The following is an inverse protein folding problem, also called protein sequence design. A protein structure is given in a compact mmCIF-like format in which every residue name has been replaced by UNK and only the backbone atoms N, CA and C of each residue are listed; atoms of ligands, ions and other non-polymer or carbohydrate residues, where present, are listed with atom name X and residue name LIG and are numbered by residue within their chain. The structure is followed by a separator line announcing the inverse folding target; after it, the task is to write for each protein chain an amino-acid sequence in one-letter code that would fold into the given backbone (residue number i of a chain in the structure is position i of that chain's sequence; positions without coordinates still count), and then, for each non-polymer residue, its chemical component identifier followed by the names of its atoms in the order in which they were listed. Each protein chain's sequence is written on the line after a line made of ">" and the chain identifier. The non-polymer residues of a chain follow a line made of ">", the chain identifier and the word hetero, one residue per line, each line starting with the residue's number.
data_IF_804737914376
#
_entry.id   IF_804737914376
#
_cell.length_a   1.000
_cell.length_b   1.000
_cell.length_c   1.000
_cell.angle_alpha   90.00
_cell.angle_beta   90.00
_cell.angle_gamma   90.00
#
_symmetry.space_group_name_H-M   'P 1'
#
loop_
_entity.id
_entity.type
_entity.pdbx_description
1 polymer ?
#
# COMPACT_ATOMS: atom_id res chain seq x y z
N UNK A 1 6.60 -4.87 11.63
CA UNK A 1 6.80 -6.15 11.47
C UNK A 1 6.16 -6.98 12.55
N UNK A 2 5.91 -8.34 12.12
CA UNK A 2 5.04 -9.13 12.87
C UNK A 2 6.21 -9.09 14.09
N UNK A 3 6.98 -8.98 14.31
CA UNK A 3 8.24 -9.26 15.08
C UNK A 3 8.12 -8.12 16.33
N UNK A 4 7.62 -6.61 15.57
CA UNK A 4 7.62 -5.55 16.48
C UNK A 4 6.56 -5.84 17.22
N UNK A 5 5.21 -5.92 16.22
CA UNK A 5 4.33 -6.27 16.64
C UNK A 5 4.01 -7.15 18.15
N UNK A 6 4.71 -8.42 18.07
CA UNK A 6 4.86 -9.48 19.09
C UNK A 6 5.46 -8.69 20.52
N UNK A 7 6.71 -8.64 20.07
CA UNK A 7 7.48 -7.45 20.98
C UNK A 7 6.54 -6.25 21.66
N UNK A 8 5.64 -5.73 21.18
CA UNK A 8 4.86 -4.32 21.33
C UNK A 8 4.04 -5.05 22.42
N UNK A 9 3.44 -6.65 21.96
CA UNK A 9 1.82 -7.24 23.01
C UNK A 9 2.62 -7.78 23.94
N UNK A 10 4.01 -8.06 24.42
CA UNK A 10 4.07 -8.66 25.39
C UNK A 10 4.63 -7.82 26.22
N UNK A 11 4.82 -6.45 25.92
CA UNK A 11 5.04 -5.15 27.40
C UNK A 11 3.90 -5.14 27.97
N UNK A 12 3.88 -4.77 28.76
CA UNK A 12 3.24 -4.22 30.02
C UNK A 12 3.09 -3.14 29.93
N UNK A 13 1.82 -2.57 28.50
CA UNK A 13 1.66 -1.07 28.41
C UNK A 13 0.21 -1.30 28.82
N UNK A 14 -0.27 0.54 29.15
CA UNK A 14 -1.85 0.65 29.29
C UNK A 14 -2.06 1.06 27.54
N UNK A 15 -1.29 0.38 26.91
CA UNK A 15 -1.65 0.42 25.39
C UNK A 15 -2.09 -1.12 24.62
N UNK A 16 -3.63 -1.15 23.89
CA UNK A 16 -4.18 -2.20 23.46
C UNK A 16 -3.39 -1.84 22.17
N UNK A 17 -2.61 -2.76 21.36
CA UNK A 17 -1.70 -2.82 20.05
C UNK A 17 -2.77 -3.71 19.80
N UNK A 18 -3.04 -3.13 18.01
CA UNK A 18 -3.99 -4.43 17.44
C UNK A 18 -2.82 -4.97 16.26
N UNK A 19 -3.44 -5.58 15.36
CA UNK A 19 -2.77 -6.47 14.87
C UNK A 19 -3.11 -5.58 13.57
N UNK A 20 -2.65 -4.85 12.51
CA UNK A 20 -2.60 -4.33 10.88
C UNK A 20 -1.76 -4.60 9.81
N UNK A 21 -2.08 -4.55 8.72
CA UNK A 21 -1.46 -4.52 7.87
C UNK A 21 -2.07 -3.49 6.41
N UNK A 22 -1.11 -2.87 5.74
CA UNK A 22 -1.93 -2.28 4.51
C UNK A 22 -1.57 -2.96 3.60
N UNK A 23 -2.64 -3.38 2.06
CA UNK A 23 -1.96 -4.10 1.40
C UNK A 23 -2.06 -3.28 -0.07
N UNK A 24 -1.81 -3.52 -0.60
CA UNK A 24 -1.64 -2.79 -2.29
C UNK A 24 -2.75 -3.94 -3.16
N UNK A 25 -3.43 -2.95 -3.80
CA UNK A 25 -4.59 -4.18 -4.88
C UNK A 25 -4.60 -3.65 -6.26
N UNK A 26 -5.30 -4.54 -6.60
CA UNK A 26 -5.48 -3.94 -8.00
C UNK A 26 -7.46 -3.81 -8.00
N UNK A 27 -7.58 -2.83 -8.54
CA UNK A 27 -8.97 -2.67 -8.87
C UNK A 27 -9.35 -1.73 -10.47
N UNK A 28 -9.98 -2.42 -11.24
CA UNK A 28 -9.94 -1.66 -12.99
C UNK A 28 -8.24 -1.29 -12.98
N UNK A 29 -7.76 -1.81 -12.88
CA UNK A 29 -6.34 -1.20 -14.02
C UNK A 29 -5.07 0.17 -12.93
N UNK A 30 -6.29 0.21 -11.43
CA UNK A 30 -5.70 1.26 -10.61
C UNK A 30 -5.44 0.76 -9.33
N UNK A 31 -4.09 0.79 -8.80
CA UNK A 31 -4.11 0.52 -7.43
C UNK A 31 -4.45 1.30 -6.42
N UNK A 32 -5.17 0.36 -5.29
CA UNK A 32 -5.61 1.08 -4.47
C UNK A 32 -5.33 0.28 -3.11
N UNK A 33 -5.62 0.36 -1.87
CA UNK A 33 -4.94 0.11 -0.95
C UNK A 33 -5.98 -0.34 0.43
N UNK A 34 -5.96 -1.36 0.97
CA UNK A 34 -6.72 -2.11 1.78
C UNK A 34 -6.10 -2.32 3.15
N UNK A 35 -6.91 -1.36 3.91
CA UNK A 35 -6.11 -1.70 5.42
C UNK A 35 -6.71 -2.99 6.38
N UNK A 36 -6.05 -4.40 6.22
CA UNK A 36 -6.31 -5.25 7.72
C UNK A 36 -6.49 -4.64 8.54
N UNK A 37 -7.16 -5.03 10.08
CA UNK A 37 -7.00 -4.47 11.35
C UNK A 37 -7.61 -6.06 11.89
N UNK A 38 -7.39 -5.88 13.36
CA UNK A 38 -7.24 -7.16 14.06
C UNK A 38 -6.95 -8.71 13.56
N UNK A 39 -5.91 -8.76 13.09
CA UNK A 39 -5.36 -10.06 11.88
C UNK A 39 -5.06 -11.13 13.07
N UNK A 40 -4.99 -12.42 12.61
CA UNK A 40 -4.08 -13.51 13.56
C UNK A 40 -2.99 -13.58 12.09
N UNK A 41 -1.67 -12.98 12.83
CA UNK A 41 -0.76 -13.15 11.95
C UNK A 41 0.35 -14.74 12.29
N UNK A 42 -0.73 -15.46 12.62
CA UNK A 42 -0.26 -16.80 12.20
C UNK A 42 -1.01 -17.70 11.10
N UNK A 43 -2.30 -16.73 10.97
CA UNK A 43 -2.92 -17.86 9.90
C UNK A 43 -2.69 -18.15 8.45
N UNK A 44 -2.14 -19.27 7.79
CA UNK A 44 -1.76 -20.09 6.96
C UNK A 44 -2.08 -19.02 5.39
N UNK A 45 -3.80 -18.73 5.11
CA UNK A 45 -3.95 -17.88 3.98
C UNK A 45 -3.79 -16.62 3.97
N UNK A 46 -3.55 -16.05 5.31
CA UNK A 46 -3.07 -14.83 5.61
C UNK A 46 -1.48 -14.63 5.14
N UNK A 47 -1.08 -15.28 5.84
CA UNK A 47 0.55 -15.60 5.67
C UNK A 47 1.08 -15.65 4.01
N UNK A 48 0.29 -16.69 3.56
CA UNK A 48 0.43 -16.68 1.72
C UNK A 48 -0.33 -15.67 0.98
N UNK A 49 -0.98 -14.98 1.64
CA UNK A 49 -1.25 -13.51 1.32
C UNK A 49 -0.28 -12.31 1.27
N UNK A 50 0.34 -12.27 2.13
CA UNK A 50 1.74 -11.75 2.61
C UNK A 50 3.22 -12.10 1.59
N UNK A 51 3.08 -12.91 1.47
CA UNK A 51 4.64 -13.27 0.51
C UNK A 51 4.16 -13.24 -1.19
N UNK A 52 2.91 -13.52 -1.24
CA UNK A 52 2.64 -13.24 -2.66
C UNK A 52 2.96 -11.45 -2.98
N UNK A 53 2.33 -10.89 -1.56
CA UNK A 53 2.78 -9.09 -1.91
C UNK A 53 4.35 -9.05 -1.76
N UNK A 54 4.58 -10.23 -1.25
CA UNK A 54 6.11 -9.09 -1.05
C UNK A 54 7.11 -9.87 -2.41
N UNK A 55 6.25 -11.16 -2.78
CA UNK A 55 6.76 -11.57 -4.24
C UNK A 55 6.89 -10.24 -5.23
N UNK A 56 5.66 -9.72 -5.17
CA UNK A 56 5.22 -8.83 -6.62
C UNK A 56 6.47 -7.63 -6.07
N UNK A 57 6.37 -6.86 -4.97
CA UNK A 57 7.17 -5.82 -4.61
C UNK A 57 8.91 -6.47 -5.08
N UNK A 58 9.24 -7.30 -4.73
CA UNK A 58 10.57 -7.95 -5.33
C UNK A 58 10.49 -7.40 -6.77
N UNK A 59 9.86 -8.78 -6.97
CA UNK A 59 9.62 -8.54 -8.67
C UNK A 59 9.61 -7.28 -9.51
N UNK A 60 9.18 -5.64 -8.85
CA UNK A 60 8.88 -4.71 -9.40
C UNK A 60 10.11 -4.49 -8.84
N UNK A 61 10.98 -4.41 -7.41
CA UNK A 61 12.14 -3.30 -7.67
C UNK A 61 13.34 -4.68 -8.37
N UNK A 62 13.03 -5.19 -8.98
CA UNK A 62 14.13 -6.06 -9.39
C UNK A 62 14.09 -4.77 -11.33
N UNK A 63 13.22 -4.84 -11.83
CA UNK A 63 12.55 -3.89 -12.87
C UNK A 63 12.75 -3.22 -12.51
N UNK A 64 12.65 -2.06 -11.69
CA UNK A 64 12.62 -0.83 -11.65
C UNK A 64 14.84 -0.63 -11.16
N UNK A 65 15.35 -1.56 -10.85
CA UNK A 65 16.56 -1.61 -10.96
C UNK A 65 17.60 -1.64 -12.21
N UNK A 66 16.73 -2.72 -13.20
CA UNK A 66 17.11 -3.02 -14.60
C UNK A 66 16.42 -1.75 -15.52
N UNK A 67 15.82 -0.84 -15.48
CA UNK A 67 15.19 0.44 -15.92
C UNK A 67 16.38 1.06 -15.40
N UNK A 68 16.61 1.35 -14.55
CA UNK A 68 17.68 2.85 -13.99
C UNK A 68 18.63 2.55 -14.16
N UNK A 69 19.48 0.64 -14.45
CA UNK A 69 20.44 0.74 -15.29
C UNK A 69 20.72 1.15 -16.62
N UNK A 70 19.67 0.95 -16.93
CA UNK A 70 19.71 1.38 -18.85
C UNK A 70 19.48 3.42 -18.82
N UNK A 71 19.53 3.80 -17.62
CA UNK A 71 19.27 5.02 -17.68
C UNK A 71 21.11 5.56 -16.94
N UNK A 72 21.85 4.84 -16.51
CA UNK A 72 23.04 5.30 -16.03
C UNK A 72 23.51 4.56 -14.54
N UNK A 73 22.75 4.30 -13.88
CA UNK A 73 22.31 4.42 -12.62
C UNK A 73 22.30 2.58 -12.33
N UNK A 74 23.52 1.90 -12.64
CA UNK A 74 23.69 0.28 -12.59
C UNK A 74 23.47 -0.57 -10.79
N UNK A 75 23.90 0.23 -10.01
CA UNK A 75 24.20 -0.19 -8.35
C UNK A 75 22.41 0.22 -7.71
N UNK A 76 21.79 0.86 -8.76
CA UNK A 76 20.68 1.56 -8.01
C UNK A 76 19.67 0.40 -7.33
N UNK A 77 19.85 -0.77 -7.93
CA UNK A 77 18.48 -2.16 -6.96
C UNK A 77 19.44 -2.38 -5.71
N UNK A 78 21.50 -2.43 -5.53
CA UNK A 78 21.95 -2.76 -4.61
C UNK A 78 21.56 -1.71 -3.48
N UNK A 79 22.12 -0.62 -3.58
CA UNK A 79 22.23 0.85 -3.01
C UNK A 79 20.45 1.00 -2.40
N UNK A 80 19.12 0.77 -3.32
CA UNK A 80 18.25 0.42 -2.55
C UNK A 80 17.62 -0.09 -1.73
N UNK A 81 18.19 -1.66 -1.54
CA UNK A 81 18.26 -2.50 -0.92
C UNK A 81 19.08 -2.31 0.62
N UNK A 82 19.83 -1.67 0.17
CA UNK A 82 20.74 -1.18 1.85
C UNK A 82 20.00 -0.12 2.40
N UNK A 83 19.54 0.76 1.36
CA UNK A 83 18.35 1.75 2.23
C UNK A 83 17.20 1.22 2.92
N UNK A 84 16.49 -0.15 2.32
CA UNK A 84 15.79 -0.51 2.68
C UNK A 84 15.97 -1.40 3.92
N UNK A 85 17.18 -1.40 4.63
CA UNK A 85 17.62 -2.04 5.62
C UNK A 85 17.40 -3.00 6.21
N UNK A 86 16.74 -3.77 4.98
CA UNK A 86 15.66 -5.17 5.84
C UNK A 86 13.87 -5.35 5.66
N UNK A 87 13.67 -4.03 5.35
CA UNK A 87 12.55 -3.54 5.18
C UNK A 87 11.92 -3.84 4.09
N UNK A 88 11.08 -3.54 3.68
CA UNK A 88 10.16 -3.56 2.70
C UNK A 88 10.51 -2.69 1.52
N UNK A 89 11.10 -3.35 0.08
CA UNK A 89 12.07 -2.20 -0.87
C UNK A 89 10.92 -1.81 -1.32
N UNK A 90 10.78 -0.27 -1.89
CA UNK A 90 9.55 0.30 -2.33
C UNK A 90 10.33 1.66 -3.45
N UNK A 91 9.77 2.16 -4.08
CA UNK A 91 10.08 3.13 -5.20
C UNK A 91 10.49 4.17 -4.22
N UNK A 92 10.41 4.59 -3.22
CA UNK A 92 10.61 5.88 -2.10
C UNK A 92 12.26 5.32 -1.64
N UNK A 93 13.29 3.88 -1.56
CA UNK A 93 14.27 4.12 -1.53
C UNK A 93 14.71 3.94 -3.15
N UNK A 94 14.74 4.24 -4.11
CA UNK A 94 15.15 4.38 -5.09
C UNK A 94 15.28 5.84 -5.53
N UNK A 95 14.24 6.44 -5.16
CA UNK A 95 14.55 7.80 -4.88
C UNK A 95 15.24 8.40 -3.96
N UNK A 96 15.20 8.17 -3.18
CA UNK A 96 16.35 8.12 -1.72
C UNK A 96 17.88 8.30 -2.77
N UNK A 97 17.72 6.86 -3.29
CA UNK A 97 19.24 6.44 -4.09
C UNK A 97 19.67 7.46 -4.86
N UNK A 98 18.72 8.34 -5.75
CA UNK A 98 18.69 8.82 -7.08
C UNK A 98 18.81 10.10 -6.41
N UNK A 99 18.80 10.88 -5.25
CA UNK A 99 19.21 12.17 -4.39
C UNK A 99 20.76 11.93 -3.73
N UNK A 100 20.57 10.55 -3.22
CA UNK A 100 22.16 10.24 -2.55
C UNK A 100 23.16 10.69 -4.20
N UNK A 101 22.87 10.05 -5.10
CA UNK A 101 24.19 9.98 -5.95
C UNK A 101 23.70 11.73 -7.03
N UNK A 102 23.02 11.89 -6.37
CA UNK A 102 23.05 13.59 -7.04
C UNK A 102 22.40 13.53 -8.13
N UNK A 103 21.73 12.54 -9.05
CA UNK A 103 21.02 12.58 -10.29
C UNK A 103 19.66 13.73 -10.38
N UNK A 104 19.43 14.13 -9.11
CA UNK A 104 18.25 14.46 -8.41
C UNK A 104 18.05 15.34 -7.14
N UNK A 105 17.69 16.90 -7.24
CA UNK A 105 17.84 17.67 -5.72
C UNK A 105 16.94 16.95 -4.47
N UNK A 106 15.79 16.05 -5.20
CA UNK A 106 14.95 15.69 -3.87
C UNK A 106 14.47 14.54 -4.79
N UNK A 107 13.53 13.82 -3.54
CA UNK A 107 12.71 12.86 -3.71
C UNK A 107 11.61 13.09 -4.88
N UNK A 108 10.73 14.44 -4.74
CA UNK A 108 10.03 14.82 -5.70
C UNK A 108 10.33 14.75 -7.30
N UNK A 109 11.89 15.44 -7.88
CA UNK A 109 11.91 14.99 -8.97
C UNK A 109 12.35 13.48 -9.52
N UNK A 110 12.94 12.75 -7.95
CA UNK A 110 12.90 11.77 -8.72
C UNK A 110 11.69 10.98 -9.25
N UNK A 111 10.83 11.15 -8.80
CA UNK A 111 9.59 10.57 -8.90
C UNK A 111 9.22 11.13 -10.74
N UNK A 112 9.08 12.46 -10.71
CA UNK A 112 9.01 13.27 -11.89
C UNK A 112 9.85 12.75 -12.90
N UNK A 113 10.86 12.59 -12.76
CA UNK A 113 11.89 12.47 -13.87
C UNK A 113 11.80 10.83 -14.22
N UNK A 114 12.21 9.88 -13.48
CA UNK A 114 12.17 8.66 -13.61
C UNK A 114 10.80 7.31 -13.06
N UNK A 115 10.45 7.78 -11.96
CA UNK A 115 9.41 7.05 -10.79
C UNK A 115 8.55 6.80 -11.47
N UNK A 116 7.65 7.98 -11.85
CA UNK A 116 6.21 7.95 -11.67
C UNK A 116 5.69 7.37 -13.15
N UNK A 117 4.22 7.17 -12.97
CA UNK A 117 3.42 6.82 -14.35
C UNK A 117 4.11 7.80 -15.14
N UNK A 118 4.67 6.70 -16.69
CA UNK A 118 5.09 7.10 -17.58
C UNK A 118 6.26 7.36 -18.06
N UNK A 119 7.51 7.45 -17.02
CA UNK A 119 8.28 7.61 -16.86
C UNK A 119 9.33 6.51 -16.71
N UNK A 120 10.95 6.54 -17.30
CA UNK A 120 11.52 5.51 -17.78
C UNK A 120 11.82 4.25 -17.36
N UNK A 121 11.78 4.65 -15.32
CA UNK A 121 11.78 3.38 -14.53
C UNK A 121 10.52 2.99 -13.92
N UNK A 122 9.48 3.77 -14.41
CA UNK A 122 8.01 3.27 -13.99
C UNK A 122 7.75 1.60 -14.03
N UNK A 123 7.34 0.82 -13.04
CA UNK A 123 6.99 -0.15 -13.53
C UNK A 123 5.36 -0.27 -12.77
N UNK A 124 4.79 -0.72 -13.82
CA UNK A 124 3.22 -1.63 -13.40
C UNK A 124 3.51 -2.78 -12.46
N UNK A 125 2.67 -2.64 -11.04
CA UNK A 125 2.59 -3.64 -10.52
C UNK A 125 1.46 -4.76 -10.48
N UNK A 126 1.66 -5.91 -10.38
CA UNK A 126 0.61 -6.95 -10.88
C UNK A 126 0.13 -7.22 -9.44
N UNK A 127 -0.51 -6.20 -8.49
CA UNK A 127 -0.85 -7.04 -7.40
C UNK A 127 -1.76 -7.55 -7.53
N UNK A 128 -2.40 -8.08 -6.50
CA UNK A 128 -3.49 -9.30 -6.45
C UNK A 128 -4.95 -8.43 -6.50
N UNK A 129 -6.33 -9.07 -6.36
CA UNK A 129 -7.26 -8.35 -6.91
C UNK A 129 -8.30 -7.87 -5.44
N UNK A 130 -8.61 -6.82 -5.35
CA UNK A 130 -9.21 -6.56 -4.15
C UNK A 130 -10.38 -7.76 -3.55
N UNK A 131 -10.69 -8.66 -4.40
CA UNK A 131 -11.59 -9.84 -3.64
C UNK A 131 -10.18 -10.70 -3.21
N UNK A 132 -9.29 -11.29 -3.67
CA UNK A 132 -7.89 -12.09 -3.43
C UNK A 132 -7.56 -11.28 -1.56
N UNK A 133 -7.61 -10.06 -1.45
CA UNK A 133 -6.86 -9.34 -0.39
C UNK A 133 -8.17 -9.16 0.68
N UNK A 134 -9.30 -8.62 0.58
CA UNK A 134 -10.34 -9.31 1.48
C UNK A 134 -10.55 -10.20 1.79
N UNK A 135 -10.40 -11.95 0.89
CA UNK A 135 -10.61 -12.77 1.46
C UNK A 135 -9.04 -12.90 2.41
N UNK A 136 -8.17 -12.88 2.02
CA UNK A 136 -7.05 -13.29 3.50
C UNK A 136 -7.16 -12.14 4.36
N UNK A 137 -7.46 -10.98 4.15
CA UNK A 137 -7.69 -10.86 5.81
C UNK A 137 -8.93 -11.26 6.63
N UNK A 138 -9.76 -11.43 5.66
CA UNK A 138 -11.04 -12.54 6.03
C UNK A 138 -10.75 -13.49 7.15
N UNK A 139 -10.05 -14.41 6.47
CA UNK A 139 -9.51 -15.44 6.89
C UNK A 139 -9.28 -15.33 8.02
N UNK A 140 -8.13 -14.43 8.14
CA UNK A 140 -7.11 -14.09 9.45
C UNK A 140 -8.18 -13.51 10.69
N UNK A 141 -9.77 -13.64 10.73
CA UNK A 141 -10.80 -12.80 11.11
C UNK A 141 -10.59 -11.28 11.59
N UNK A 142 -9.89 -10.61 10.59
CA UNK A 142 -9.49 -9.00 10.68
C UNK A 142 -10.75 -8.36 9.79
N UNK A 143 -10.61 -6.86 9.97
CA UNK A 143 -11.30 -6.41 9.31
C UNK A 143 -10.91 -5.68 7.58
N UNK A 144 -11.40 -5.65 6.74
CA UNK A 144 -10.92 -5.05 5.76
C UNK A 144 -11.37 -3.78 5.79
N UNK A 145 -10.75 -2.56 5.42
CA UNK A 145 -11.06 -1.02 5.53
C UNK A 145 -10.21 -0.53 4.23
N UNK A 146 -10.91 -0.06 3.60
CA UNK A 146 -10.53 1.04 2.34
C UNK A 146 -9.65 1.85 2.57
N UNK A 147 -8.46 2.29 2.69
CA UNK A 147 -7.35 2.99 2.86
C UNK A 147 -8.20 4.75 1.86
N UNK A 148 -7.49 5.53 2.71
CA UNK A 148 -7.70 6.74 1.84
C UNK A 148 -7.83 7.16 0.86
N UNK A 149 -9.25 7.35 0.47
CA UNK A 149 -9.84 7.32 -0.49
C UNK A 149 -10.17 8.30 -1.71
N UNK A 150 -9.28 9.69 -0.82
CA UNK A 150 -9.41 10.94 -1.52
C UNK A 150 -7.89 10.73 -1.98
N UNK A 151 -6.96 10.31 -2.10
CA UNK A 151 -5.52 10.03 -2.90
C UNK A 151 -5.86 9.07 -4.26
N UNK A 152 -6.88 8.86 -4.54
CA UNK A 152 -7.02 8.16 -6.04
C UNK A 152 -7.38 9.17 -6.87
N UNK A 153 -8.04 10.14 -6.63
CA UNK A 153 -8.77 11.32 -6.99
C UNK A 153 -9.51 10.66 -8.13
N UNK A 154 -10.57 10.02 -7.54
CA UNK A 154 -11.48 9.43 -8.23
C UNK A 154 -12.74 10.28 -8.44
N UNK A 155 -13.61 10.38 -9.45
CA UNK A 155 -14.97 11.07 -9.29
C UNK A 155 -15.51 10.29 -8.59
N UNK A 156 -16.97 10.80 -8.38
CA UNK A 156 -17.45 10.44 -7.13
C UNK A 156 -18.27 9.18 -8.35
N UNK A 157 -18.28 9.18 -9.05
CA UNK A 157 -19.10 7.90 -9.85
C UNK A 157 -18.24 7.17 -9.43
N UNK A 158 -16.66 7.32 -9.70
CA UNK A 158 -15.91 6.03 -9.80
C UNK A 158 -15.60 5.56 -8.20
N UNK A 159 -15.41 6.11 -7.39
CA UNK A 159 -15.72 6.05 -5.85
C UNK A 159 -16.61 5.26 -5.80
N UNK A 160 -17.79 5.37 -6.11
CA UNK A 160 -18.84 4.94 -5.48
C UNK A 160 -18.97 3.33 -6.24
N UNK A 161 -18.84 3.20 -7.79
CA UNK A 161 -18.32 1.82 -7.92
C UNK A 161 -17.25 1.05 -7.41
N UNK A 162 -15.96 1.47 -6.84
CA UNK A 162 -15.04 1.07 -5.76
C UNK A 162 -15.89 0.65 -4.67
N UNK A 163 -16.68 1.16 -3.44
CA UNK A 163 -16.91 0.83 -2.62
C UNK A 163 -18.50 -0.36 -2.73
N UNK A 164 -18.86 -0.56 -3.76
CA UNK A 164 -19.71 -1.84 -4.11
C UNK A 164 -18.85 -2.50 -4.72
N UNK A 165 -18.02 -2.61 -5.40
CA UNK A 165 -16.82 -3.90 -5.57
C UNK A 165 -16.62 -4.00 -4.63
N UNK A 166 -15.69 -3.35 -3.59
CA UNK A 166 -15.40 -3.72 -2.29
C UNK A 166 -16.51 -4.23 -1.07
N UNK A 167 -17.64 -3.33 -0.88
CA UNK A 167 -18.42 -4.56 -0.01
C UNK A 167 -19.14 -5.93 -0.61
N UNK A 168 -18.66 -6.03 -1.92
CA UNK A 168 -19.31 -7.39 -3.16
C UNK A 168 -17.43 -8.11 -2.45
N UNK A 169 -16.64 -7.72 -2.43
CA UNK A 169 -15.60 -8.72 -1.90
C UNK A 169 -15.27 -8.62 -0.01
N UNK A 170 -16.35 -8.27 0.28
CA UNK A 170 -16.27 -8.18 2.04
C UNK A 170 -15.25 -6.99 2.54
N UNK A 171 -15.34 -5.90 2.01
CA UNK A 171 -15.07 -4.83 2.70
C UNK A 171 -16.13 -4.38 4.01
N UNK A 172 -15.21 -3.86 4.56
CA UNK A 172 -16.18 -3.74 6.20
C UNK A 172 -15.91 -2.25 6.41
N UNK A 173 -14.95 -1.58 6.24
CA UNK A 173 -14.53 0.05 7.02
C UNK A 173 -13.90 0.67 5.74
N UNK A 174 -14.16 1.90 5.73
CA UNK A 174 -13.48 2.84 4.90
C UNK A 174 -12.56 3.93 6.05
N UNK A 175 -11.56 4.55 5.49
CA UNK A 175 -11.04 5.65 6.27
C UNK A 175 -11.81 7.47 5.76
N UNK A 176 -12.08 7.64 6.71
CA UNK A 176 -13.05 9.11 6.57
C UNK A 176 -12.32 10.29 6.55
N UNK A 177 -11.34 9.86 7.88
CA UNK A 177 -10.04 10.95 7.95
C UNK A 177 -8.59 10.24 7.41
N UNK A 178 -7.81 10.70 6.36
CA UNK A 178 -6.50 10.41 6.15
C UNK A 178 -5.60 11.19 5.96
N UNK A 179 -5.16 12.42 6.51
CA UNK A 179 -3.93 13.56 6.62
C UNK A 179 -4.58 14.57 6.04
N UNK A 180 -4.59 15.74 5.80
CA UNK A 180 -4.35 16.77 5.36
C UNK A 180 -5.95 17.09 4.55
N UNK A 181 -6.86 17.08 5.02
CA UNK A 181 -8.58 17.28 4.08
C UNK A 181 -9.03 18.14 4.91
N UNK A 182 -10.31 18.91 4.28
CA UNK A 182 -10.69 19.80 4.20
C UNK A 182 -12.32 19.32 5.45
N UNK A 183 -13.18 19.72 6.25
CA UNK A 183 -14.00 19.60 6.82
C UNK A 183 -15.22 19.34 5.50
N UNK A 184 -15.20 19.43 4.75
CA UNK A 184 -16.61 19.29 3.62
C UNK A 184 -16.10 17.55 3.16
N UNK A 185 -14.88 17.50 2.49
CA UNK A 185 -14.42 16.48 2.17
C UNK A 185 -14.56 15.28 2.90
N UNK A 186 -14.27 15.12 4.59
CA UNK A 186 -14.88 14.13 5.85
C UNK A 186 -16.24 14.23 5.76
N UNK A 187 -17.05 15.30 5.99
CA UNK A 187 -18.50 15.03 6.03
C UNK A 187 -18.91 14.38 4.64
N UNK A 188 -18.20 14.44 3.55
CA UNK A 188 -18.63 14.04 2.59
C UNK A 188 -18.24 11.93 2.27
N UNK A 189 -17.20 12.06 2.79
CA UNK A 189 -16.29 10.89 2.94
C UNK A 189 -17.28 9.76 4.05
N UNK A 190 -17.34 10.05 5.35
CA UNK A 190 -18.99 9.90 6.20
C UNK A 190 -19.83 9.69 5.57
N UNK A 191 -20.60 11.05 4.82
CA UNK A 191 -21.86 10.31 4.25
C UNK A 191 -21.52 8.57 3.39
N UNK A 192 -20.57 9.09 2.53
CA UNK A 192 -20.47 7.81 1.69
C UNK A 192 -20.25 6.36 2.41
N UNK A 193 -19.48 6.76 3.50
CA UNK A 193 -19.26 5.04 4.50
C UNK A 193 -20.68 4.95 5.13
N UNK A 194 -21.53 5.86 5.19
CA UNK A 194 -22.88 5.37 5.95
C UNK A 194 -23.48 4.49 4.84
N UNK A 195 -23.83 5.15 3.57
CA UNK A 195 -24.49 4.89 2.58
C UNK A 195 -24.06 3.43 2.01
N UNK A 196 -23.09 2.97 1.90
CA UNK A 196 -22.44 1.54 1.44
C UNK A 196 -22.45 1.10 2.73
N UNK A 197 -23.06 1.13 4.29
CA UNK A 197 -23.01 0.48 5.65
C UNK A 197 -21.08 0.28 5.79
N UNK A 198 -20.34 1.12 5.56
CA UNK A 198 -19.06 0.76 5.86
C UNK A 198 -18.36 1.47 7.38
N UNK A 199 -18.32 1.24 8.28
CA UNK A 199 -17.75 1.54 9.68
C UNK A 199 -16.27 2.37 9.30
#
# INVERSE_FOLDING_TARGET
>A
SIAAYVQLSEQSTPVKVIAGCEFSTNWRGREIHVVGLNLDLHNPVFLDGIEHQQRARRVRAERIGELLARQGFSDALAQAKELAAGGSLGRPHFARYLVESGAVANPQQAFKRYLAVGKPAYVRTQWAEIVQVCGWISAAGGVAVLAHPLKYKFTLTKLRALLVAFKEAGGQGMEVISGAQTPDQTKRLATLAAQFGLH
#
